data_IF_375698727703
#
_entry.id   IF_375698727703
#
_cell.length_a   1.000
_cell.length_b   1.000
_cell.length_c   1.000
_cell.angle_alpha   90.00
_cell.angle_beta   90.00
_cell.angle_gamma   90.00
#
_symmetry.space_group_name_H-M   'P 1'
#
loop_
_entity.id
_entity.type
_entity.pdbx_description
1 polymer ?
#
# COMPACT_ATOMS: atom_id res chain seq x y z
N UNK A 1 -13.31 8.12 1.30
CA UNK A 1 -12.61 7.28 0.93
C UNK A 1 -11.42 6.99 2.01
N UNK A 2 -10.93 5.70 2.07
CA UNK A 2 -9.88 5.78 2.91
C UNK A 2 -8.51 6.31 2.79
N UNK A 3 -7.66 6.08 1.35
CA UNK A 3 -6.69 6.97 0.74
C UNK A 3 -7.43 8.41 0.97
N UNK A 4 -6.15 9.49 0.41
CA UNK A 4 -5.64 10.56 0.29
C UNK A 4 -4.63 11.27 0.22
N UNK A 5 -4.31 12.18 -0.77
CA UNK A 5 -3.38 13.30 -0.88
C UNK A 5 -2.38 12.04 -1.39
N UNK A 6 -2.36 11.12 -2.59
CA UNK A 6 -1.62 9.93 -2.94
C UNK A 6 -0.60 10.75 -3.31
N UNK A 7 0.81 10.28 -3.90
CA UNK A 7 2.11 11.07 -4.37
C UNK A 7 2.93 10.20 -4.64
N UNK A 8 3.18 9.80 -6.22
CA UNK A 8 4.34 8.67 -6.42
C UNK A 8 5.45 9.33 -7.24
N UNK A 9 6.12 9.30 -6.68
CA UNK A 9 7.69 9.73 -7.55
C UNK A 9 7.82 11.29 -7.68
N UNK A 10 7.12 11.91 -6.72
CA UNK A 10 7.00 13.42 -6.61
C UNK A 10 5.56 14.07 -7.34
N UNK A 11 4.78 12.73 -8.15
CA UNK A 11 3.41 13.42 -8.88
C UNK A 11 2.38 13.39 -8.11
N UNK A 12 1.35 14.05 -7.85
CA UNK A 12 0.17 13.51 -7.70
C UNK A 12 -0.77 12.81 -8.35
N UNK A 13 -0.99 12.02 -7.41
CA UNK A 13 -1.94 10.76 -8.52
C UNK A 13 -3.27 10.91 -7.68
N UNK A 14 -4.49 10.09 -8.48
CA UNK A 14 -5.83 9.98 -7.83
C UNK A 14 -5.24 8.26 -7.12
N UNK A 15 -6.04 8.59 -5.91
CA UNK A 15 -5.86 6.95 -5.01
C UNK A 15 -6.23 6.09 -5.51
N UNK A 16 -7.64 6.34 -6.24
CA UNK A 16 -8.46 5.06 -6.96
C UNK A 16 -7.54 4.77 -8.23
N UNK A 17 -6.55 5.38 -9.11
CA UNK A 17 -6.31 4.63 -10.25
C UNK A 17 -5.08 4.24 -9.49
N UNK A 18 -4.84 3.98 -8.39
CA UNK A 18 -2.91 3.66 -8.19
C UNK A 18 -2.87 2.23 -7.43
N UNK A 19 -3.72 2.39 -6.13
CA UNK A 19 -4.31 1.07 -5.54
C UNK A 19 -5.21 0.78 -6.24
N UNK A 20 -5.47 -0.68 -6.00
CA UNK A 20 -6.17 -1.81 -6.10
C UNK A 20 -6.80 -2.60 -5.05
N UNK A 21 -8.25 -2.87 -4.80
CA UNK A 21 -8.92 -3.50 -4.10
C UNK A 21 -8.34 -4.86 -3.63
N UNK A 22 -7.99 -5.41 -2.75
CA UNK A 22 -7.07 -6.84 -2.71
C UNK A 22 -8.27 -7.71 -1.19
N UNK A 23 -8.04 -8.69 -1.40
CA UNK A 23 -8.50 -9.69 0.07
C UNK A 23 -7.35 -10.41 0.27
N UNK A 24 -7.04 -10.11 2.07
CA UNK A 24 -5.63 -10.48 2.59
C UNK A 24 -6.05 -11.32 3.53
N UNK A 25 -4.97 -11.77 4.60
CA UNK A 25 -5.69 -12.85 5.68
C UNK A 25 -6.59 -11.90 6.74
N UNK A 26 -5.72 -10.56 6.74
CA UNK A 26 -6.23 -9.23 7.43
C UNK A 26 -7.50 -9.17 6.94
N UNK A 27 -8.35 -9.52 6.14
CA UNK A 27 -9.69 -8.71 5.25
C UNK A 27 -9.22 -8.06 4.14
N UNK A 28 -10.40 -6.73 3.86
CA UNK A 28 -10.01 -6.38 2.41
C UNK A 28 -9.00 -4.89 2.57
N UNK A 29 -8.01 -4.86 1.54
CA UNK A 29 -6.94 -4.12 1.39
C UNK A 29 -6.81 -3.23 0.21
N UNK A 30 -6.28 -1.55 0.30
CA UNK A 30 -5.95 -1.26 -0.52
C UNK A 30 -4.38 -1.40 -0.92
N UNK A 31 -3.82 -2.43 -1.81
CA UNK A 31 -2.55 -2.71 -2.66
C UNK A 31 -1.91 -2.03 -3.76
N UNK A 32 -0.73 -1.35 -3.56
CA UNK A 32 -0.28 -0.74 -4.30
C UNK A 32 0.66 -1.59 -5.35
N UNK A 33 0.87 -1.48 -6.70
CA UNK A 33 1.51 -1.76 -7.60
C UNK A 33 1.47 -3.45 -7.65
N UNK A 34 -0.06 -3.61 -6.78
CA UNK A 34 -0.37 -4.94 -7.22
C UNK A 34 -0.04 -5.73 -8.55
N UNK A 35 -0.35 -7.16 -8.54
CA UNK A 35 -0.17 -7.50 -10.47
C UNK A 35 -1.55 -8.61 -9.98
N UNK A 36 -1.82 -9.33 -8.99
CA UNK A 36 -2.82 -10.40 -8.69
C UNK A 36 -4.10 -10.09 -9.01
N UNK A 37 -5.10 -8.88 -8.95
CA UNK A 37 -6.12 -8.53 -9.62
C UNK A 37 -6.39 -8.92 -11.34
N UNK A 38 -7.73 -9.03 -11.40
CA UNK A 38 -7.65 -8.56 -13.14
C UNK A 38 -7.24 -7.29 -13.31
N UNK A 39 -7.31 -6.22 -12.72
CA UNK A 39 -6.79 -5.16 -12.53
C UNK A 39 -5.56 -4.76 -12.51
N UNK A 40 -5.32 -5.62 -11.77
CA UNK A 40 -3.37 -5.50 -12.09
C UNK A 40 -2.98 -5.98 -13.45
N UNK A 41 -3.56 -7.23 -13.66
CA UNK A 41 -2.99 -8.13 -14.87
C UNK A 41 -3.19 -7.16 -16.20
N UNK A 42 -4.65 -6.28 -16.20
CA UNK A 42 -4.87 -5.72 -17.52
C UNK A 42 -3.74 -4.43 -17.46
N UNK A 43 -3.40 -3.76 -16.00
CA UNK A 43 -2.30 -2.95 -16.06
C UNK A 43 -1.20 -3.23 -16.92
N UNK A 44 -0.64 -4.71 -16.53
CA UNK A 44 0.62 -4.64 -17.07
C UNK A 44 0.61 -5.29 -18.39
N UNK A 45 -0.37 -5.30 -19.03
CA UNK A 45 -0.73 -5.10 -20.01
C UNK A 45 -0.97 -4.18 -21.22
N UNK A 46 -0.90 -3.51 -20.14
CA UNK A 46 -1.51 -1.79 -21.10
C UNK A 46 -0.31 -0.63 -20.81
N UNK A 47 0.41 -1.19 -19.51
CA UNK A 47 1.31 -0.40 -19.29
C UNK A 47 2.49 -1.17 -19.25
N UNK A 48 3.34 -1.41 -20.32
CA UNK A 48 4.98 -1.41 -19.95
C UNK A 48 5.85 -1.19 -18.66
N UNK A 49 5.10 -0.07 -18.30
CA UNK A 49 6.19 0.39 -17.02
C UNK A 49 5.84 -0.10 -15.47
N UNK A 50 4.03 -0.73 -15.36
CA UNK A 50 3.56 -1.14 -14.69
C UNK A 50 4.33 -3.03 -14.52
N UNK A 51 4.36 -3.13 -12.94
CA UNK A 51 4.37 -2.63 -11.47
C UNK A 51 5.46 -1.50 -11.71
N UNK A 52 5.27 -0.78 -10.87
CA UNK A 52 6.35 0.70 -11.36
C UNK A 52 7.23 0.89 -10.12
N UNK A 53 8.10 1.02 -10.95
CA UNK A 53 9.70 0.82 -9.93
C UNK A 53 10.47 2.22 -9.54
N UNK A 54 11.43 2.24 -8.97
CA UNK A 54 12.04 3.31 -8.48
C UNK A 54 13.50 3.39 -8.81
N UNK A 55 13.86 4.36 -9.30
CA UNK A 55 15.39 3.97 -9.85
C UNK A 55 16.74 4.86 -8.74
N UNK A 56 16.07 5.36 -7.51
CA UNK A 56 16.96 6.26 -6.59
C UNK A 56 16.30 6.12 -5.52
N UNK A 57 16.63 6.38 -4.60
CA UNK A 57 16.36 6.42 -2.69
C UNK A 57 15.72 7.72 -2.44
N UNK A 58 14.95 7.86 -1.66
CA UNK A 58 14.89 8.81 -0.93
C UNK A 58 13.23 8.75 -0.45
N UNK A 59 12.34 9.54 0.73
CA UNK A 59 10.89 9.67 0.54
C UNK A 59 10.22 10.40 -0.26
N UNK A 60 10.83 11.70 -1.02
CA UNK A 60 10.29 12.21 -2.12
C UNK A 60 9.80 11.58 -3.48
N UNK A 61 10.86 10.30 -3.84
CA UNK A 61 10.47 9.33 -4.37
C UNK A 61 9.27 8.02 -4.58
N UNK A 62 9.54 7.69 -3.25
CA UNK A 62 8.69 7.00 -2.93
C UNK A 62 7.07 7.29 -2.97
N UNK A 63 6.32 5.96 -2.36
CA UNK A 63 4.71 6.52 -1.93
C UNK A 63 4.55 7.38 -0.86
N UNK A 64 3.91 8.38 -0.98
CA UNK A 64 3.02 9.28 0.18
C UNK A 64 1.83 8.76 0.25
N UNK A 65 1.03 8.83 0.94
CA UNK A 65 -0.28 8.41 1.07
C UNK A 65 -0.98 8.90 2.38
N UNK A 66 -1.96 9.83 2.58
CA UNK A 66 -2.83 10.27 3.59
C UNK A 66 -3.63 9.29 4.25
N UNK A 67 -3.89 8.48 5.09
CA UNK A 67 -4.97 7.47 5.45
C UNK A 67 -6.37 8.59 6.35
N UNK A 68 -7.28 8.24 6.04
CA UNK A 68 -8.71 8.61 6.59
C UNK A 68 -9.60 7.98 7.46
N UNK A 69 -9.19 7.42 8.51
CA UNK A 69 -9.88 6.81 9.49
C UNK A 69 -11.28 7.67 9.88
N UNK A 70 -12.21 6.87 9.57
CA UNK A 70 -13.59 7.10 9.74
C UNK A 70 -14.38 6.41 11.57
N UNK A 71 -13.72 6.73 12.70
CA UNK A 71 -14.14 6.50 13.60
C UNK A 71 -15.51 6.25 14.08
N UNK A 72 -16.50 6.50 13.24
CA UNK A 72 -18.23 6.18 13.44
C UNK A 72 -18.35 4.92 12.49
N UNK A 73 -17.28 4.63 11.69
CA UNK A 73 -17.54 3.60 10.88
C UNK A 73 -16.64 2.28 11.58
N UNK A 74 -16.35 2.86 12.79
CA UNK A 74 -15.46 1.41 13.55
C UNK A 74 -16.47 0.77 14.58
N UNK A 75 -16.05 -0.95 14.30
CA UNK A 75 -16.97 -1.37 15.34
C UNK A 75 -16.82 -1.02 16.76
N UNK A 76 -18.34 -0.94 17.21
CA UNK A 76 -18.36 0.09 18.23
C UNK A 76 -17.84 -0.98 19.82
N UNK A 77 -17.30 -2.01 19.61
CA UNK A 77 -17.33 -2.97 20.57
C UNK A 77 -15.88 -2.90 20.87
N UNK A 78 -14.85 -2.47 19.54
CA UNK A 78 -13.35 -2.47 19.21
C UNK A 78 -12.60 -1.78 20.33
N UNK A 79 -12.22 -2.42 21.15
CA UNK A 79 -11.11 -1.94 22.44
C UNK A 79 -9.45 -1.46 21.47
N UNK A 80 -9.68 -2.67 20.55
CA UNK A 80 -8.12 -2.33 19.61
C UNK A 80 -7.95 -0.82 19.13
N UNK A 81 -6.75 -0.89 19.23
CA UNK A 81 -5.79 0.58 18.84
C UNK A 81 -6.11 0.92 17.71
N UNK A 82 -6.46 2.11 17.43
CA UNK A 82 -6.78 2.97 15.77
C UNK A 82 -5.40 3.24 15.06
N UNK A 83 -5.70 2.66 13.90
CA UNK A 83 -4.54 2.99 13.21
C UNK A 83 -4.55 1.79 11.74
N UNK A 84 -3.76 1.81 11.28
CA UNK A 84 -3.32 1.33 10.40
C UNK A 84 -2.06 -0.09 10.22
N UNK A 85 -2.73 -1.31 9.41
CA UNK A 85 -1.71 -2.25 9.78
C UNK A 85 -0.73 -2.04 8.09
N UNK A 86 0.70 -1.90 7.88
CA UNK A 86 0.52 -1.69 6.27
C UNK A 86 1.57 -3.53 6.46
N UNK A 87 1.64 -3.78 5.18
CA UNK A 87 2.60 -5.19 4.33
C UNK A 87 2.91 -5.05 3.28
N UNK A 88 3.88 -5.61 3.37
CA UNK A 88 4.98 -5.44 1.99
C UNK A 88 5.34 -7.25 1.92
N UNK A 89 4.63 -7.00 0.73
CA UNK A 89 4.59 -8.27 -0.18
C UNK A 89 5.16 -8.53 -1.71
N UNK A 90 5.68 -9.93 -1.75
CA UNK A 90 6.18 -10.22 -3.51
C UNK A 90 4.90 -10.64 -3.77
N UNK A 91 4.75 -10.61 -5.20
CA UNK A 91 3.62 -11.00 -5.96
C UNK A 91 3.63 -12.53 -5.92
N UNK A 92 2.52 -13.18 -5.29
CA UNK A 92 2.15 -14.52 -4.98
C UNK A 92 2.51 -15.06 -4.05
N UNK A 93 3.24 -14.12 -3.01
CA UNK A 93 3.53 -14.85 -2.38
C UNK A 93 2.65 -14.24 -0.79
N UNK A 94 2.32 -15.08 -0.10
CA UNK A 94 1.06 -14.94 1.20
C UNK A 94 1.65 -14.55 2.47
N UNK A 95 2.79 -14.35 2.73
CA UNK A 95 3.61 -14.32 4.18
C UNK A 95 3.78 -12.84 3.84
N UNK A 96 3.58 -12.51 5.11
CA UNK A 96 4.18 -11.26 5.17
C UNK A 96 4.61 -10.63 6.59
N UNK A 97 5.44 -9.62 6.88
CA UNK A 97 5.55 -9.26 8.64
C UNK A 97 4.75 -7.81 8.41
N UNK A 98 3.59 -7.74 8.88
CA UNK A 98 3.16 -6.35 9.18
C UNK A 98 3.46 -5.72 9.86
N UNK A 99 3.38 -4.14 9.70
CA UNK A 99 3.37 -2.79 10.55
C UNK A 99 2.83 -2.27 10.73
N UNK A 100 2.32 -2.31 11.93
CA UNK A 100 1.53 -1.46 12.59
C UNK A 100 1.55 -0.28 12.54
N UNK A 101 0.64 0.94 12.20
CA UNK A 101 1.02 2.49 12.17
C UNK A 101 -0.10 2.77 13.47
N UNK A 102 0.24 3.61 14.31
CA UNK A 102 -0.92 4.30 15.03
C UNK A 102 -1.40 5.31 14.23
N UNK A 103 -2.92 5.79 14.99
CA UNK A 103 -3.79 6.95 14.17
C UNK A 103 -2.67 7.96 15.10
N UNK A 104 -3.12 9.04 13.91
CA UNK A 104 -2.41 10.71 14.40
C UNK A 104 -0.86 10.99 13.99
N UNK A 105 -0.55 10.10 13.59
CA UNK A 105 0.63 9.86 13.11
C UNK A 105 1.43 10.29 11.73
N UNK A 106 2.72 10.72 11.75
CA UNK A 106 3.23 11.16 10.21
C UNK A 106 4.13 9.70 10.58
N UNK A 107 4.61 8.46 9.99
CA UNK A 107 5.59 7.56 9.83
C UNK A 107 6.37 7.77 8.70
N UNK A 108 6.99 7.33 7.97
CA UNK A 108 7.90 6.90 7.24
C UNK A 108 8.71 5.41 7.25
N UNK A 109 8.48 4.83 6.56
CA UNK A 109 8.71 3.57 6.70
C UNK A 109 9.65 3.16 4.98
N UNK A 110 10.85 2.86 5.56
CA UNK A 110 11.91 2.10 4.57
C UNK A 110 11.91 0.47 3.83
N UNK A 111 12.15 0.34 3.09
CA UNK A 111 11.98 -0.81 2.29
C UNK A 111 13.56 -0.93 1.84
N UNK A 112 13.88 -2.42 2.25
CA UNK A 112 15.25 -2.61 2.05
C UNK A 112 14.97 -3.90 1.34
N UNK A 113 15.58 -4.23 -0.23
CA UNK A 113 15.43 -5.60 -1.10
C UNK A 113 16.65 -5.98 -0.51
N UNK A 114 16.12 -7.58 -0.30
CA UNK A 114 17.55 -8.46 -0.14
C UNK A 114 17.54 -9.52 -1.16
N UNK A 115 18.65 -9.99 -2.07
CA UNK A 115 18.24 -11.09 -2.79
C UNK A 115 19.42 -11.95 -2.72
N UNK A 116 19.14 -13.25 -2.41
CA UNK A 116 20.16 -13.81 -1.69
C UNK A 116 19.98 -14.77 -2.83
N UNK A 117 21.35 -15.47 -3.32
CA UNK A 117 21.29 -16.73 -4.27
C UNK A 117 22.15 -17.97 -3.35
N UNK A 118 21.56 -18.84 -3.43
CA UNK A 118 22.17 -20.24 -2.90
C UNK A 118 22.38 -21.37 -3.86
#
# INVERSE_FOLDING_TARGET
ELLTECVWRMHKMNCCDIFIRRRSNMGICMAFNSIESSRGRLKQEMDSKWPWRVGTSGSKYGLQVRTLLNEDKHSPYSTSSKGITIMTVQPKVWSFTPIDIPKDVYARVYLNAFMSFF
#
